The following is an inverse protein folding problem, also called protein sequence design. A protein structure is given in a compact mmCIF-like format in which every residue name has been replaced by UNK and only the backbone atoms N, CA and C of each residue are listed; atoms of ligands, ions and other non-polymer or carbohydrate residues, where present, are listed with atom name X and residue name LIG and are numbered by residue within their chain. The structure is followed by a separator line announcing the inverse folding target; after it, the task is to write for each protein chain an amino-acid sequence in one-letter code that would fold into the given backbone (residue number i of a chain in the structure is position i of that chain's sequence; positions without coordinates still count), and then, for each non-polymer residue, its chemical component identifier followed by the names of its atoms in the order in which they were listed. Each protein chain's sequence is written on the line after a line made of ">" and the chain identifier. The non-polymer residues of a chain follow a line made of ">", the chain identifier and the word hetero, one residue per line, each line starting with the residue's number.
data_IF_302129676836
#
_entry.id   IF_302129676836
#
_cell.length_a   1.000
_cell.length_b   1.000
_cell.length_c   1.000
_cell.angle_alpha   90.00
_cell.angle_beta   90.00
_cell.angle_gamma   90.00
#
_symmetry.space_group_name_H-M   'P 1'
#
loop_
_entity.id
_entity.type
_entity.pdbx_description
1 polymer ?
#
# COMPACT_ATOMS: atom_id res chain seq x y z
N UNK A 1 13.21 18.84 -10.00
CA UNK A 1 13.80 17.81 -10.56
C UNK A 1 13.66 17.25 -11.94
N UNK A 2 14.82 17.07 -12.73
CA UNK A 2 14.96 17.02 -14.02
C UNK A 2 14.65 15.84 -14.90
N UNK A 3 13.74 16.50 -16.26
CA UNK A 3 13.05 15.21 -16.41
C UNK A 3 13.32 14.15 -16.24
N UNK A 4 14.22 13.30 -17.06
CA UNK A 4 14.47 11.94 -16.99
C UNK A 4 14.53 11.06 -15.86
N UNK A 5 14.96 11.96 -14.52
CA UNK A 5 14.33 11.47 -13.19
C UNK A 5 12.85 11.79 -12.86
N UNK A 6 12.74 12.40 -13.09
CA UNK A 6 11.09 12.53 -12.90
C UNK A 6 10.15 11.83 -13.68
N UNK A 7 10.58 11.46 -14.99
CA UNK A 7 9.97 10.26 -15.76
C UNK A 7 10.49 8.89 -15.00
N UNK A 8 11.54 8.61 -14.84
CA UNK A 8 11.97 7.47 -13.87
C UNK A 8 11.01 7.07 -12.36
N UNK A 9 11.01 8.09 -11.54
CA UNK A 9 10.05 8.02 -10.70
C UNK A 9 8.69 7.81 -10.95
N UNK A 10 8.20 8.63 -11.79
CA UNK A 10 6.67 8.16 -11.77
C UNK A 10 6.38 6.67 -12.49
N UNK A 11 7.13 6.51 -13.32
CA UNK A 11 7.18 4.97 -13.20
C UNK A 11 7.26 4.11 -12.44
N UNK A 12 7.97 3.88 -11.72
CA UNK A 12 8.69 3.32 -10.59
C UNK A 12 7.35 3.73 -9.13
N UNK A 13 6.91 4.42 -9.03
CA UNK A 13 5.82 4.86 -8.36
C UNK A 13 4.31 4.13 -9.07
N UNK A 14 4.09 4.15 -10.08
CA UNK A 14 3.68 3.44 -11.07
C UNK A 14 3.24 1.99 -10.54
N UNK A 15 4.67 1.38 -10.62
CA UNK A 15 4.76 -0.27 -10.63
C UNK A 15 4.36 -0.07 -8.75
N UNK A 16 4.90 0.74 -8.11
CA UNK A 16 4.62 0.33 -6.51
C UNK A 16 3.16 0.56 -6.10
N UNK A 17 1.91 1.28 -6.74
CA UNK A 17 0.89 1.49 -6.35
C UNK A 17 0.21 0.02 -7.19
N UNK A 18 0.64 -0.49 -8.40
CA UNK A 18 0.58 -1.86 -8.70
C UNK A 18 0.50 -2.93 -8.24
N UNK A 19 1.66 -2.89 -7.18
CA UNK A 19 1.48 -3.46 -6.27
C UNK A 19 0.72 -4.10 -5.54
N UNK A 20 0.65 -2.75 -4.74
CA UNK A 20 -0.14 -2.56 -3.76
C UNK A 20 -1.62 -2.47 -3.69
N UNK A 21 -2.51 -2.80 -5.35
CA UNK A 21 -3.56 -2.97 -5.79
C UNK A 21 -3.65 -4.53 -5.34
N UNK A 22 -2.29 -5.33 -5.67
CA UNK A 22 -2.05 -6.60 -6.08
C UNK A 22 -2.32 -7.07 -4.38
N UNK A 23 -1.74 -6.15 -3.57
CA UNK A 23 -2.29 -6.56 -1.78
C UNK A 23 -3.66 -7.10 -1.39
N UNK A 24 -4.33 -5.80 -2.05
CA UNK A 24 -5.70 -5.20 -1.79
C UNK A 24 -6.43 -6.78 -2.14
N UNK A 25 -6.31 -6.81 -3.11
CA UNK A 25 -6.89 -8.34 -3.94
C UNK A 25 -6.65 -9.52 -3.68
N UNK A 26 -5.46 -9.95 -3.00
CA UNK A 26 -4.92 -11.08 -2.45
C UNK A 26 -5.67 -10.71 -0.73
N UNK A 27 -5.51 -9.89 0.08
CA UNK A 27 -6.11 -9.68 1.34
C UNK A 27 -7.82 -9.64 1.45
N UNK A 28 -8.78 -8.92 0.29
CA UNK A 28 -9.81 -9.37 0.29
C UNK A 28 -11.04 -10.48 0.05
N UNK A 29 -9.71 -11.72 -0.79
CA UNK A 29 -10.62 -12.69 -0.78
C UNK A 29 -10.26 -14.11 0.35
N UNK A 30 -11.13 -14.75 0.29
CA UNK A 30 -11.19 -16.24 1.65
C UNK A 30 -10.44 -16.96 0.45
N UNK A 31 -10.49 -16.79 -0.97
CA UNK A 31 -10.25 -17.67 -2.20
C UNK A 31 -8.46 -17.76 -2.40
N UNK A 32 -7.99 -16.91 -2.14
CA UNK A 32 -7.22 -17.49 -2.31
C UNK A 32 -6.04 -18.22 -1.35
N UNK A 33 -5.54 -19.47 -0.86
CA UNK A 33 -5.18 -20.50 -0.47
C UNK A 33 -3.12 -19.88 0.15
N UNK A 34 -2.72 -18.98 -1.47
CA UNK A 34 -1.91 -18.55 -1.51
C UNK A 34 -1.68 -16.90 -0.52
N UNK A 35 -2.93 -16.26 0.13
CA UNK A 35 -2.75 -14.83 0.08
C UNK A 35 -1.31 -14.30 0.92
N UNK A 36 -0.77 -15.54 2.24
CA UNK A 36 0.26 -14.72 3.11
C UNK A 36 1.22 -14.64 2.06
N UNK A 37 1.21 -15.56 1.36
CA UNK A 37 2.66 -15.27 0.18
C UNK A 37 2.88 -14.13 -0.82
N UNK A 38 1.27 -14.20 -1.85
CA UNK A 38 0.92 -13.56 -2.44
C UNK A 38 1.36 -11.71 -1.76
N UNK A 39 0.28 -11.49 -0.73
CA UNK A 39 0.28 -9.97 -0.12
C UNK A 39 1.65 -10.12 0.62
N UNK A 40 3.20 -10.74 1.06
CA UNK A 40 3.88 -10.56 1.68
C UNK A 40 4.64 -10.77 0.32
N UNK A 41 4.83 -10.86 -0.93
CA UNK A 41 5.70 -10.67 -2.10
C UNK A 41 5.14 -9.37 -2.38
N UNK A 42 4.18 -9.07 -2.23
CA UNK A 42 3.61 -7.87 -3.36
C UNK A 42 3.92 -6.45 -2.67
N UNK A 43 3.35 -6.58 -0.94
CA UNK A 43 4.07 -5.59 -0.45
C UNK A 43 5.72 -5.35 -0.06
N UNK A 44 6.60 -6.36 -0.03
CA UNK A 44 7.93 -5.96 -0.40
C UNK A 44 8.41 -5.35 -1.33
N UNK A 45 7.78 -6.04 -2.58
CA UNK A 45 7.78 -5.58 -4.24
C UNK A 45 8.10 -4.52 -4.01
N UNK A 46 6.50 -3.62 -3.69
CA UNK A 46 6.09 -2.48 -3.41
C UNK A 46 7.07 -1.47 -2.50
N UNK A 47 7.60 -2.21 -1.33
CA UNK A 47 8.07 -1.22 -0.02
C UNK A 47 9.84 -1.06 -1.03
N UNK A 48 10.39 -2.33 -1.91
CA UNK A 48 11.62 -2.17 -2.14
C UNK A 48 11.86 -1.23 -3.46
N UNK A 49 10.41 -0.67 -4.90
CA UNK A 49 10.49 -0.14 -5.28
C UNK A 49 10.14 1.85 -4.99
N UNK A 50 9.40 2.09 -3.75
CA UNK A 50 9.47 3.41 -3.16
C UNK A 50 10.89 3.52 -2.62
N UNK A 51 11.62 2.36 -2.20
CA UNK A 51 12.69 2.53 -1.23
C UNK A 51 13.82 3.20 -2.79
N UNK A 52 13.93 1.93 -3.60
CA UNK A 52 14.83 2.69 -5.17
C UNK A 52 14.05 3.98 -5.76
N UNK A 53 12.94 4.24 -5.43
CA UNK A 53 12.90 5.99 -5.77
C UNK A 53 13.27 6.83 -4.88
N UNK A 54 13.35 6.13 -3.42
CA UNK A 54 14.07 7.58 -2.38
C UNK A 54 15.13 7.58 -2.50
N UNK A 55 15.91 6.35 -2.82
CA UNK A 55 17.51 6.09 -2.61
C UNK A 55 17.52 7.02 -4.60
N UNK A 56 16.75 7.08 -5.44
CA UNK A 56 17.27 7.66 -6.53
C UNK A 56 17.58 8.93 -6.55
N UNK A 57 16.06 9.76 -6.12
CA UNK A 57 15.80 10.91 -5.62
C UNK A 57 17.04 11.08 -4.70
N UNK A 58 17.16 10.87 -3.54
CA UNK A 58 18.58 11.08 -2.60
C UNK A 58 20.16 11.20 -3.21
N UNK A 59 20.24 10.26 -4.12
CA UNK A 59 21.23 10.10 -5.41
C UNK A 59 21.68 11.45 -5.69
N UNK A 60 20.61 12.25 -6.43
CA UNK A 60 20.55 12.29 -7.02
C UNK A 60 20.84 13.87 -6.66
N UNK A 61 20.47 14.36 -5.24
CA UNK A 61 20.02 15.41 -4.12
C UNK A 61 21.63 15.59 -3.83
N UNK A 62 22.67 14.63 -3.48
CA UNK A 62 23.78 14.45 -3.15
C UNK A 62 24.62 14.65 -4.45
N UNK A 63 24.50 14.66 -5.74
CA UNK A 63 25.04 14.62 -6.33
C UNK A 63 25.48 16.46 -6.59
N UNK A 64 24.16 17.39 -6.18
CA UNK A 64 23.24 18.59 -6.37
C UNK A 64 23.88 19.23 -5.29
N UNK A 65 24.62 19.13 -4.32
CA UNK A 65 25.19 19.46 -3.58
C UNK A 65 24.53 19.34 -1.77
N UNK A 66 23.60 18.74 -1.91
CA UNK A 66 22.38 18.67 -0.70
C UNK A 66 23.63 17.85 0.52
N UNK A 67 23.69 18.17 1.70
CA UNK A 67 24.25 17.78 2.67
C UNK A 67 23.87 16.43 3.15
N UNK A 68 24.97 15.51 3.44
CA UNK A 68 24.04 14.07 3.70
C UNK A 68 23.42 14.17 5.19
N UNK A 69 23.64 14.81 6.39
CA UNK A 69 22.47 14.61 7.51
C UNK A 69 21.49 15.60 7.25
N UNK A 70 20.94 16.28 6.27
CA UNK A 70 20.03 16.60 5.51
C UNK A 70 19.16 15.72 4.87
N UNK A 71 19.87 15.13 3.78
CA UNK A 71 19.45 13.61 3.40
C UNK A 71 19.18 12.68 4.33
N UNK A 72 20.05 12.14 5.30
CA UNK A 72 19.31 11.06 6.18
C UNK A 72 17.85 11.72 7.26
N UNK A 73 17.60 13.12 7.14
CA UNK A 73 16.48 13.81 7.65
C UNK A 73 15.54 13.37 6.95
N UNK A 74 15.29 13.50 5.65
CA UNK A 74 14.45 13.03 4.83
C UNK A 74 14.28 11.90 4.40
N UNK A 75 15.25 11.18 4.03
CA UNK A 75 15.12 9.39 4.31
C UNK A 75 14.64 8.84 5.37
N UNK A 76 14.56 10.21 6.51
CA UNK A 76 13.79 9.45 7.67
C UNK A 76 14.61 8.31 8.50
N UNK A 77 15.90 7.99 7.96
CA UNK A 77 17.05 6.71 8.42
C UNK A 77 16.61 5.91 9.87
N UNK A 78 16.36 6.90 11.03
CA UNK A 78 15.92 6.83 12.17
C UNK A 78 14.48 6.34 12.08
N UNK A 79 14.01 5.98 11.36
CA UNK A 79 12.39 5.61 11.66
C UNK A 79 12.27 4.33 10.46
N UNK A 80 13.63 3.69 10.07
CA UNK A 80 13.71 2.43 9.45
C UNK A 80 13.47 1.58 10.26
N UNK A 81 12.86 0.42 9.68
CA UNK A 81 12.52 -0.98 9.83
C UNK A 81 13.17 -1.72 9.31
N UNK A 82 14.28 -2.65 9.49
CA UNK A 82 14.84 -3.94 8.68
C UNK A 82 13.96 -5.09 8.46
N UNK A 83 13.23 -5.41 7.25
CA UNK A 83 12.71 -6.59 7.14
C UNK A 83 13.14 -7.76 7.64
N UNK A 84 14.51 -8.03 7.10
CA UNK A 84 15.46 -9.32 8.07
C UNK A 84 15.56 -9.32 9.22
N UNK A 85 15.27 -8.42 10.10
CA UNK A 85 15.19 -8.53 11.54
C UNK A 85 13.56 -9.42 12.13
N UNK A 86 12.68 -9.45 11.02
CA UNK A 86 11.55 -10.58 11.25
C UNK A 86 10.75 -9.48 12.16
N UNK A 87 9.19 -9.56 12.56
CA UNK A 87 8.16 -9.06 13.16
C UNK A 87 8.87 -8.39 14.82
N UNK A 88 8.87 -7.24 14.75
CA UNK A 88 8.86 -6.97 16.34
C UNK A 88 7.84 -7.23 17.24
N UNK A 89 8.17 -6.58 18.46
CA UNK A 89 7.52 -6.46 19.44
C UNK A 89 6.17 -5.70 19.28
N UNK A 90 6.69 -4.82 18.78
CA UNK A 90 5.33 -3.34 18.06
C UNK A 90 4.53 -3.88 17.39
N UNK A 91 5.09 -5.03 16.02
CA UNK A 91 3.93 -5.76 15.38
C UNK A 91 3.19 -6.81 15.95
N UNK A 92 3.72 -7.19 16.77
CA UNK A 92 3.32 -8.60 17.86
C UNK A 92 1.88 -7.69 18.58
N UNK A 93 2.30 -6.74 19.41
CA UNK A 93 1.15 -6.06 19.75
C UNK A 93 0.20 -5.63 19.22
N UNK A 94 0.26 -5.21 17.79
CA UNK A 94 -0.79 -4.15 17.19
C UNK A 94 -1.47 -5.65 16.94
N UNK A 95 -0.93 -6.51 16.55
CA UNK A 95 -1.75 -8.12 16.06
C UNK A 95 -2.62 -8.71 16.78
N UNK A 96 -1.72 -8.50 18.31
CA UNK A 96 -2.37 -9.26 19.27
C UNK A 96 -3.63 -8.45 19.67
N UNK A 97 -3.74 -7.09 19.76
CA UNK A 97 -4.97 -6.09 19.81
C UNK A 97 -6.07 -6.46 18.87
N UNK A 98 -5.10 -6.69 17.39
CA UNK A 98 -6.66 -6.70 16.36
C UNK A 98 -7.33 -7.93 16.36
N UNK A 99 -6.80 -9.36 16.84
CA UNK A 99 -7.06 -10.58 17.19
C UNK A 99 -7.80 -10.51 18.38
N UNK A 100 -7.60 -9.78 18.77
CA UNK A 100 -8.66 -9.88 20.38
C UNK A 100 -8.00 -10.64 21.67
N UNK A 101 -6.45 -10.75 21.39
CA UNK A 101 -5.72 -11.70 22.02
C UNK A 101 -4.89 -11.18 23.50
N UNK A 102 -4.42 -11.94 24.43
CA UNK A 102 -3.91 -11.05 25.71
C UNK A 102 -2.93 -10.36 25.23
N UNK A 103 -2.38 -8.97 25.76
CA UNK A 103 -1.53 -8.10 25.53
C UNK A 103 -0.48 -9.08 25.99
N UNK A 104 0.80 -8.61 25.22
CA UNK A 104 2.08 -9.19 25.97
C UNK A 104 2.35 -8.74 26.71
N UNK A 105 3.05 -9.56 27.83
CA UNK A 105 3.20 -9.37 28.93
C UNK A 105 4.29 -8.16 29.75
N UNK A 106 4.84 -7.47 28.63
CA UNK A 106 5.77 -6.73 28.70
C UNK A 106 5.04 -5.13 28.30
N UNK A 107 3.69 -5.24 27.73
CA UNK A 107 3.00 -4.28 27.07
C UNK A 107 2.96 -3.21 28.50
N UNK A 108 3.27 -3.32 29.91
CA UNK A 108 2.93 -2.23 30.61
C UNK A 108 3.92 -1.33 30.87
N UNK A 109 5.23 -2.07 30.45
CA UNK A 109 6.42 -1.21 30.77
C UNK A 109 7.13 -0.44 29.48
N UNK A 110 6.50 -0.92 28.22
CA UNK A 110 6.98 0.09 27.14
C UNK A 110 5.70 0.66 26.66
N UNK A 111 5.71 2.37 26.76
CA UNK A 111 4.47 3.14 26.45
C UNK A 111 4.08 2.93 24.56
N UNK A 112 4.86 2.66 23.77
CA UNK A 112 4.61 2.85 22.58
C UNK A 112 4.21 0.98 22.26
N UNK A 113 4.13 0.02 22.52
CA UNK A 113 3.98 -1.85 22.97
C UNK A 113 2.20 -1.53 23.35
N UNK A 114 2.15 -0.86 24.14
CA UNK A 114 0.16 -0.09 24.57
C UNK A 114 -0.26 0.87 23.84
N UNK A 115 0.65 1.45 23.03
CA UNK A 115 -0.26 2.69 22.15
C UNK A 115 -0.54 1.38 20.83
N UNK A 116 0.14 1.03 20.52
CA UNK A 116 0.18 -0.10 19.47
C UNK A 116 -0.85 -1.49 19.62
N UNK A 117 -1.08 -1.80 20.92
CA UNK A 117 -1.71 -2.74 21.25
C UNK A 117 -3.29 -2.23 21.38
N UNK A 118 -3.20 -1.00 21.84
CA UNK A 118 -4.68 -0.15 21.70
C UNK A 118 -5.15 0.37 20.50
N UNK A 119 -4.01 0.50 19.62
CA UNK A 119 -4.51 0.98 18.20
C UNK A 119 -5.15 -0.54 17.64
N UNK A 120 -4.55 -1.82 17.60
CA UNK A 120 -5.47 -2.86 17.11
C UNK A 120 -5.95 -3.13 17.68
N UNK A 121 -7.02 -2.81 19.15
CA UNK A 121 -8.04 -2.61 19.58
C UNK A 121 -9.15 -2.09 18.78
N UNK A 122 -8.46 -0.70 18.54
CA UNK A 122 -9.32 0.14 17.97
C UNK A 122 -9.87 -0.16 16.46
N UNK A 123 -9.00 -0.72 15.57
CA UNK A 123 -8.93 -1.19 14.61
C UNK A 123 -10.09 -1.85 14.40
N UNK A 124 -10.09 -3.54 15.52
CA UNK A 124 -10.87 -4.40 15.49
C UNK A 124 -11.87 -3.64 15.45
N UNK A 125 -12.56 -2.71 16.56
CA UNK A 125 -13.73 -2.25 16.62
C UNK A 125 -14.83 -1.69 15.79
N UNK A 126 -13.12 -1.39 14.71
CA UNK A 126 -14.18 -0.02 13.46
C UNK A 126 -14.44 -1.33 12.32
N UNK A 127 -13.62 -2.44 12.04
CA UNK A 127 -13.73 -3.60 11.03
C UNK A 127 -15.03 -4.40 11.88
N UNK A 128 -15.44 -4.07 12.48
CA UNK A 128 -16.90 -5.14 12.84
C UNK A 128 -18.21 -3.56 12.68
N UNK A 129 -17.98 -2.69 11.91
CA UNK A 129 -18.87 -1.68 11.31
C UNK A 129 -18.78 -2.52 9.63
N UNK A 130 -19.38 -3.10 8.84
CA UNK A 130 -19.77 -3.68 7.60
C UNK A 130 -18.83 -2.50 6.81
N UNK A 131 -19.65 -1.65 6.63
CA UNK A 131 -19.11 -0.45 5.41
C UNK A 131 -17.79 0.01 5.79
N UNK A 132 -17.29 -0.52 4.82
CA UNK A 132 -15.69 -0.02 4.42
C UNK A 132 -15.58 1.36 4.56
N UNK A 133 -14.60 2.21 4.60
CA UNK A 133 -14.37 3.69 4.71
C UNK A 133 -14.82 3.76 2.92
N UNK A 134 -15.40 4.91 2.93
CA UNK A 134 -15.56 5.20 1.04
C UNK A 134 -15.00 5.35 0.53
N UNK A 135 -13.56 5.91 0.92
CA UNK A 135 -12.38 6.42 0.36
C UNK A 135 -11.29 5.17 0.42
N UNK A 136 -11.25 3.71 1.06
CA UNK A 136 -11.39 2.97 0.46
C UNK A 136 -11.86 1.94 -0.27
N UNK A 137 -13.08 1.90 -0.65
CA UNK A 137 -13.96 1.65 -1.70
C UNK A 137 -13.45 2.54 -3.09
N UNK A 138 -13.85 3.69 -2.67
CA UNK A 138 -13.40 4.55 -4.08
C UNK A 138 -12.07 4.43 -4.35
N UNK A 139 -10.56 4.47 -3.95
CA UNK A 139 -9.90 3.96 -4.29
C UNK A 139 -9.42 2.83 -4.48
N UNK A 140 -10.16 1.40 -4.27
CA UNK A 140 -9.94 0.12 -4.92
C UNK A 140 -10.98 0.70 -6.04
N UNK A 141 -12.03 0.97 -6.21
CA UNK A 141 -12.90 1.14 -7.66
C UNK A 141 -12.15 1.75 -8.65
N UNK A 142 -11.24 3.16 -8.18
CA UNK A 142 -10.13 3.74 -9.33
C UNK A 142 -9.37 2.76 -9.70
N UNK A 143 -8.70 2.45 -8.89
CA UNK A 143 -7.33 1.34 -9.14
C UNK A 143 -8.10 0.26 -10.31
N UNK A 144 -9.31 -0.72 -9.73
CA UNK A 144 -9.24 -1.92 -10.41
C UNK A 144 -10.52 -1.32 -11.97
N UNK A 145 -11.35 -0.45 -11.70
CA UNK A 145 -11.58 0.22 -12.83
C UNK A 145 -10.71 0.71 -13.96
N UNK A 146 -9.74 1.31 -13.27
CA UNK A 146 -8.87 1.94 -14.55
C UNK A 146 -8.08 0.71 -14.87
N UNK A 147 -7.69 -0.10 -14.27
CA UNK A 147 -7.10 -1.03 -14.61
C UNK A 147 -7.66 -2.20 -15.91
N UNK A 148 -8.75 -2.39 -15.26
CA UNK A 148 -9.57 -3.29 -16.50
C UNK A 148 -10.12 -2.71 -17.54
N UNK A 149 -10.50 -1.15 -17.98
CA UNK A 149 -10.55 -0.56 -18.72
C UNK A 149 -9.41 -0.59 -19.75
N UNK A 150 -8.24 -0.28 -19.21
CA UNK A 150 -6.90 -0.19 -20.28
C UNK A 150 -6.42 -1.74 -20.40
N UNK A 151 -6.74 -2.62 -19.73
CA UNK A 151 -6.65 -4.15 -19.99
C UNK A 151 -7.47 -4.88 -20.98
N UNK A 152 -8.60 -4.05 -21.42
CA UNK A 152 -9.86 -4.15 -22.19
C UNK A 152 -10.16 -5.90 -20.99
N UNK A 153 -10.20 -6.02 -20.02
CA UNK A 153 -10.44 -7.01 -19.04
C UNK A 153 -11.61 -6.64 -17.96
N UNK A 154 -12.91 -6.07 -18.60
CA UNK A 154 -13.61 -5.44 -17.41
C UNK A 154 -14.44 -7.17 -16.72
N UNK A 155 -14.30 -7.91 -17.14
CA UNK A 155 -14.82 -9.36 -17.09
C UNK A 155 -14.03 -9.83 -15.49
N UNK A 156 -12.55 -9.00 -14.91
CA UNK A 156 -11.49 -9.25 -14.04
C UNK A 156 -12.29 -8.93 -12.93
N UNK A 157 -13.66 -7.81 -12.99
CA UNK A 157 -14.24 -7.25 -11.58
C UNK A 157 -15.40 -7.68 -10.63
N UNK A 158 -15.62 -9.10 -11.79
CA UNK A 158 -16.22 -9.98 -11.16
C UNK A 158 -15.78 -10.89 -9.78
N UNK A 159 -15.02 -10.74 -9.35
CA UNK A 159 -13.94 -10.86 -8.54
C UNK A 159 -13.96 -10.53 -7.47
N UNK A 160 -14.55 -8.95 -6.97
CA UNK A 160 -14.77 -8.36 -6.02
C UNK A 160 -15.51 -8.41 -5.84
N UNK A 161 -16.09 -7.48 -4.05
CA UNK A 161 -17.28 -7.35 -3.91
C UNK A 161 -17.81 -6.34 -4.75
N UNK A 162 -19.35 -7.13 -4.60
CA UNK A 162 -20.26 -6.28 -5.58
C UNK A 162 -20.81 -4.69 -5.79
N UNK A 163 -20.08 -4.16 -4.61
CA UNK A 163 -19.99 -2.52 -4.03
C UNK A 163 -18.93 -1.73 -4.73
N UNK A 164 -17.63 -2.67 -4.72
CA UNK A 164 -16.43 -2.35 -5.63
C UNK A 164 -16.26 -2.41 -6.90
N UNK A 165 -17.05 -3.38 -7.40
CA UNK A 165 -17.01 -4.06 -8.90
C UNK A 165 -17.87 -2.80 -9.42
N UNK A 166 -19.41 -2.72 -8.85
CA UNK A 166 -20.16 -1.35 -9.56
C UNK A 166 -19.68 -0.29 -9.56
N UNK A 167 -18.86 0.37 -8.76
CA UNK A 167 -18.04 1.54 -8.41
C UNK A 167 -16.63 1.04 -9.27
N UNK A 168 -16.08 0.19 -9.98
CA UNK A 168 -15.24 0.14 -10.61
C UNK A 168 -15.33 0.16 -12.42
N UNK A 169 -16.44 -0.43 -12.38
CA UNK A 169 -17.32 -0.09 -13.85
C UNK A 169 -17.94 0.72 -14.65
N UNK A 170 -18.30 1.92 -13.50
CA UNK A 170 -18.23 3.29 -13.53
C UNK A 170 -17.54 4.07 -13.69
N UNK A 171 -16.35 4.16 -13.15
CA UNK A 171 -14.44 4.02 -13.50
C UNK A 171 -14.42 4.16 -14.64
N UNK A 172 -14.10 2.29 -14.94
CA UNK A 172 -13.98 2.68 -16.48
C UNK A 172 -14.83 2.73 -17.56
N UNK A 173 -16.15 2.66 -17.55
CA UNK A 173 -17.11 3.69 -18.49
C UNK A 173 -16.75 5.51 -18.27
N UNK A 174 -16.54 5.86 -17.38
CA UNK A 174 -16.20 7.05 -17.56
C UNK A 174 -14.64 7.83 -18.49
N UNK A 175 -13.54 6.71 -18.44
CA UNK A 175 -12.80 6.53 -19.08
C UNK A 175 -12.91 6.78 -20.21
N UNK A 176 -13.49 7.55 -21.44
CA UNK A 176 -13.64 7.34 -23.23
C UNK A 176 -11.84 7.94 -23.21
N UNK A 177 -12.11 6.81 -24.27
CA UNK A 177 -10.29 6.78 -24.97
C UNK A 177 -10.25 7.95 -25.84
N UNK A 178 -9.19 8.68 -25.81
CA UNK A 178 -9.02 10.09 -26.32
C UNK A 178 -9.04 9.59 -27.84
N UNK A 179 -9.79 10.16 -28.50
CA UNK A 179 -9.53 9.88 -30.02
C UNK A 179 -7.66 10.00 -30.64
N UNK A 180 -7.45 9.67 -30.98
CA UNK A 180 -5.92 9.76 -31.61
C UNK A 180 -6.09 11.33 -32.01
N UNK A 181 -5.32 11.96 -31.63
CA UNK A 181 -5.28 13.13 -32.45
C UNK A 181 -4.91 13.31 -33.95
N UNK A 182 -5.63 13.26 -34.95
CA UNK A 182 -6.07 12.64 -36.40
C UNK A 182 -4.40 13.87 -36.85
N UNK A 183 -3.99 13.37 -37.27
CA UNK A 183 -2.47 14.24 -38.08
C UNK A 183 -2.62 14.77 -38.84
#
# INVERSE_FOLDING_TARGET
>A
MPEPLRRAVNQMVYEAVERCQEVMSYAASDVARDWKRMTLYRSTDAADTMNSVAMLIAAYCQQNGVDPETLNGYLQLSQQQSRADGPQEDDRAHLAGLLGQTAPADASELGTVRMLYGRGQREAEEAQQPEDSPEVLFTMACLHGLRAKLCDDLGSLDRFPPEVAAMARRVADALQVPEPATA
#
